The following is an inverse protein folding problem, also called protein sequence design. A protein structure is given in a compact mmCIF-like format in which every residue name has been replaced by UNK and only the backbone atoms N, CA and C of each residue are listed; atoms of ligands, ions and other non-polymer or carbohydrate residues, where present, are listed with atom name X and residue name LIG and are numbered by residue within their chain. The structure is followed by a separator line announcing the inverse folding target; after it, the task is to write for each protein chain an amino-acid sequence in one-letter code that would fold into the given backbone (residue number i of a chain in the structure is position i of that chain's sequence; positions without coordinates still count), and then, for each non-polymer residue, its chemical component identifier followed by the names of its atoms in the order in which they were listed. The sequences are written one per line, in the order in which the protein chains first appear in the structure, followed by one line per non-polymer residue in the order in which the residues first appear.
data_IF_086750419005
#
_entry.id   IF_086750419005
#
_cell.length_a   1.000
_cell.length_b   1.000
_cell.length_c   1.000
_cell.angle_alpha   90.00
_cell.angle_beta   90.00
_cell.angle_gamma   90.00
#
_symmetry.space_group_name_H-M   'P 1'
#
loop_
_entity.id
_entity.type
_entity.pdbx_description
1 polymer ?
#
# COMPACT_ATOMS: atom_id res chain seq x y z
N UNK A 1 22.50 -26.18 -5.95
CA UNK A 1 21.07 -26.11 -5.96
C UNK A 1 20.06 -24.47 -6.25
N UNK A 2 20.08 -24.42 -7.30
CA UNK A 2 19.88 -23.07 -7.75
C UNK A 2 18.36 -22.77 -7.43
N UNK A 3 17.98 -22.01 -6.38
CA UNK A 3 16.21 -22.01 -6.34
C UNK A 3 16.23 -20.34 -6.75
N UNK A 4 16.02 -20.60 -7.67
CA UNK A 4 15.14 -19.67 -9.25
C UNK A 4 13.98 -19.51 -8.17
N UNK A 5 13.80 -18.60 -7.36
CA UNK A 5 11.83 -18.41 -6.88
C UNK A 5 11.90 -17.56 -8.03
N UNK A 6 11.18 -17.85 -8.97
CA UNK A 6 10.34 -17.26 -9.67
C UNK A 6 9.47 -16.38 -9.67
N UNK A 7 9.66 -14.58 -8.97
CA UNK A 7 8.85 -13.95 -8.51
C UNK A 7 7.68 -13.72 -9.43
N UNK A 8 7.03 -14.17 -9.96
CA UNK A 8 5.57 -13.79 -11.08
C UNK A 8 5.27 -12.11 -10.77
N UNK A 9 6.14 -11.52 -11.20
CA UNK A 9 5.71 -10.08 -11.94
C UNK A 9 4.52 -9.55 -12.45
N UNK A 10 3.24 -10.19 -12.38
CA UNK A 10 2.08 -9.99 -12.95
C UNK A 10 1.61 -8.30 -13.47
N UNK A 11 1.32 -7.94 -14.45
CA UNK A 11 0.52 -6.76 -14.57
C UNK A 11 -0.79 -7.08 -14.05
N UNK A 12 -1.61 -6.48 -13.48
CA UNK A 12 -3.00 -6.17 -12.57
C UNK A 12 -3.65 -4.74 -12.92
N UNK A 13 -4.46 -4.94 -13.41
CA UNK A 13 -5.76 -3.75 -13.57
C UNK A 13 -5.86 -3.60 -12.17
N UNK A 14 -6.08 -2.05 -11.93
CA UNK A 14 -6.47 -1.45 -10.61
C UNK A 14 -7.43 -2.52 -10.09
N UNK A 15 -8.76 -1.72 -10.94
CA UNK A 15 -10.06 -2.58 -11.07
C UNK A 15 -9.86 -4.12 -10.30
N UNK A 16 -9.08 -4.90 -11.29
CA UNK A 16 -9.25 -6.24 -10.06
C UNK A 16 -8.41 -6.28 -9.43
N UNK A 17 -7.48 -5.34 -9.11
CA UNK A 17 -6.26 -5.74 -8.10
C UNK A 17 -7.65 -4.91 -6.55
N UNK A 18 -8.21 -3.68 -6.81
CA UNK A 18 -9.42 -3.36 -5.38
C UNK A 18 -10.04 -4.09 -4.91
N UNK A 19 -10.83 -4.89 -6.07
CA UNK A 19 -11.75 -6.27 -5.88
C UNK A 19 -11.57 -7.22 -5.17
N UNK A 20 -9.66 -7.77 -5.11
CA UNK A 20 -9.16 -8.93 -4.08
C UNK A 20 -9.34 -8.30 -2.79
N UNK A 21 -9.57 -9.09 -1.49
CA UNK A 21 -9.76 -9.22 -0.30
C UNK A 21 -8.45 -9.18 0.15
N UNK A 22 -8.28 -7.68 0.62
CA UNK A 22 -6.76 -7.18 0.96
C UNK A 22 -6.70 -6.98 2.42
N UNK A 23 -5.88 -7.33 3.14
CA UNK A 23 -5.79 -6.55 4.61
C UNK A 23 -4.31 -5.81 4.81
N UNK A 24 -4.76 -4.83 5.33
CA UNK A 24 -3.47 -3.85 6.61
C UNK A 24 -2.96 -4.67 7.57
N UNK A 25 -1.92 -5.21 7.64
CA UNK A 25 -1.33 -5.87 8.85
C UNK A 25 -0.95 -4.90 9.86
N UNK A 26 -0.68 -5.22 10.92
CA UNK A 26 -0.67 -4.65 12.16
C UNK A 26 0.92 -4.16 11.94
N UNK A 27 1.50 -4.46 11.66
CA UNK A 27 2.64 -3.95 11.34
C UNK A 27 3.18 -2.72 10.50
N UNK A 28 2.30 -2.59 9.58
CA UNK A 28 1.93 -1.53 8.32
C UNK A 28 1.76 -0.05 9.11
N UNK A 29 2.43 0.74 9.03
CA UNK A 29 2.51 1.87 9.50
C UNK A 29 1.22 2.93 8.87
N UNK A 30 1.03 3.86 9.51
CA UNK A 30 -0.70 4.47 9.30
C UNK A 30 -0.83 5.21 8.15
N UNK A 31 -1.77 5.20 7.49
CA UNK A 31 -1.96 6.12 6.13
C UNK A 31 -1.14 7.55 6.71
N UNK A 32 -0.26 8.17 5.28
CA UNK A 32 -0.05 9.60 5.93
C UNK A 32 -0.16 10.35 4.79
N UNK A 33 -0.54 9.75 3.72
CA UNK A 33 -0.99 10.73 2.53
C UNK A 33 -1.41 11.85 2.94
N UNK A 34 -1.29 12.65 1.68
CA UNK A 34 -1.52 14.25 1.93
C UNK A 34 -2.50 14.69 0.94
N UNK A 35 -3.34 15.41 1.21
CA UNK A 35 -4.17 16.31 0.02
C UNK A 35 -3.49 16.54 -1.69
N UNK A 36 -1.97 17.24 -1.12
CA UNK A 36 -0.55 17.25 -2.32
C UNK A 36 -0.75 15.67 -2.71
N UNK A 37 -0.20 14.73 -2.13
CA UNK A 37 -0.17 13.17 -2.63
C UNK A 37 -1.36 12.67 -3.36
N UNK A 38 -2.71 13.10 -3.08
CA UNK A 38 -3.64 12.90 -4.04
C UNK A 38 -3.70 13.46 -5.17
N UNK A 39 -3.96 14.90 -5.13
CA UNK A 39 -3.64 15.91 -6.39
C UNK A 39 -2.60 15.14 -7.27
N UNK A 40 -1.09 14.76 -6.79
CA UNK A 40 -0.49 14.45 -8.07
C UNK A 40 -1.26 13.33 -8.51
N UNK A 41 -1.49 12.05 -7.99
CA UNK A 41 -2.04 11.21 -8.58
C UNK A 41 -3.51 11.13 -9.13
N UNK A 42 -4.35 12.28 -9.00
CA UNK A 42 -5.12 12.67 -9.40
C UNK A 42 -4.83 13.23 -11.04
N UNK A 43 -3.65 13.77 -10.82
CA UNK A 43 -3.14 14.27 -11.88
C UNK A 43 -2.68 13.49 -13.25
N UNK A 44 -1.59 12.64 -12.34
CA UNK A 44 -1.27 11.52 -13.13
C UNK A 44 -2.43 10.81 -14.01
N UNK A 45 -3.30 10.15 -13.53
CA UNK A 45 -4.38 9.65 -13.87
C UNK A 45 -4.74 10.59 -14.87
N UNK A 46 -5.20 12.19 -15.15
CA UNK A 46 -5.40 12.51 -15.75
C UNK A 46 -4.63 13.24 -17.01
N UNK A 47 -3.49 12.89 -17.08
CA UNK A 47 -1.99 12.90 -17.81
C UNK A 47 -1.71 11.52 -18.50
N UNK A 48 -2.48 10.48 -17.74
CA UNK A 48 -2.36 8.76 -18.92
C UNK A 48 -3.98 8.96 -19.50
N UNK A 49 -5.07 9.19 -19.48
CA UNK A 49 -5.91 9.82 -19.85
C UNK A 49 -5.79 10.60 -20.98
N UNK A 50 -5.34 11.29 -20.98
CA UNK A 50 -5.04 12.61 -22.04
C UNK A 50 -4.19 11.87 -23.39
N UNK A 51 -3.00 10.84 -22.45
CA UNK A 51 -2.08 10.36 -23.53
C UNK A 51 -2.61 8.62 -23.78
N UNK A 52 -3.62 7.92 -23.63
CA UNK A 52 -3.95 7.73 -24.14
C UNK A 52 -5.26 7.47 -25.23
N UNK A 53 -5.73 8.55 -24.98
CA UNK A 53 -6.37 9.57 -26.37
C UNK A 53 -5.37 9.82 -27.83
N UNK A 54 -3.95 9.56 -27.83
CA UNK A 54 -3.52 9.67 -28.67
C UNK A 54 -3.07 8.58 -29.64
N UNK A 55 -3.25 8.83 -31.03
CA UNK A 55 -3.11 8.06 -32.21
C UNK A 55 -1.79 6.87 -31.85
N UNK A 56 -2.33 5.99 -31.64
CA UNK A 56 -1.42 4.93 -31.33
C UNK A 56 -0.44 4.48 -30.13
N UNK A 57 -1.59 4.97 -29.31
CA UNK A 57 -1.75 4.49 -28.06
C UNK A 57 -2.81 3.46 -27.47
N UNK A 58 -3.24 3.18 -28.32
CA UNK A 58 -4.57 2.14 -27.89
C UNK A 58 -4.09 1.21 -27.01
N UNK A 59 -3.35 0.86 -26.93
CA UNK A 59 -2.50 -0.27 -25.25
C UNK A 59 -2.13 0.45 -24.81
N UNK A 60 -2.19 1.65 -24.46
CA UNK A 60 -1.21 2.67 -23.25
C UNK A 60 -1.71 1.77 -22.19
N UNK A 61 -0.80 1.26 -21.12
CA UNK A 61 -1.51 1.23 -19.54
C UNK A 61 -0.62 2.11 -18.89
N UNK A 62 -0.82 2.94 -18.01
CA UNK A 62 -0.39 3.65 -17.08
C UNK A 62 -0.66 2.83 -15.46
N UNK A 63 1.05 2.74 -14.96
CA UNK A 63 1.59 2.05 -14.28
C UNK A 63 1.19 2.58 -13.16
N UNK A 64 0.33 2.43 -12.30
CA UNK A 64 0.35 2.56 -10.88
C UNK A 64 1.48 2.65 -9.51
N UNK A 65 2.07 2.27 -10.12
CA UNK A 65 3.44 1.09 -9.35
C UNK A 65 3.40 -0.26 -8.62
N UNK A 66 4.12 -0.59 -8.07
CA UNK A 66 4.38 -2.01 -8.02
C UNK A 66 3.52 -2.28 -6.11
N UNK A 67 2.99 -3.76 -6.07
CA UNK A 67 1.88 -3.23 -4.72
C UNK A 67 2.60 -4.96 -4.52
N UNK A 68 3.33 -5.60 -3.54
CA UNK A 68 3.37 -6.57 -2.80
C UNK A 68 2.60 -7.06 -1.59
N UNK A 69 2.10 -8.24 -2.01
CA UNK A 69 1.40 -8.94 -1.22
C UNK A 69 1.80 -10.46 -1.00
N UNK A 70 1.77 -10.52 0.64
CA UNK A 70 2.28 -11.36 1.35
C UNK A 70 0.82 -12.35 1.41
N UNK A 71 0.84 -14.03 0.76
CA UNK A 71 -0.36 -14.74 0.86
C UNK A 71 -0.04 -15.79 1.99
N UNK A 72 -1.20 -15.53 3.10
CA UNK A 72 -1.02 -16.40 4.47
C UNK A 72 -1.67 -17.69 4.09
N UNK A 73 -0.99 -18.99 3.89
CA UNK A 73 -1.94 -19.72 3.67
C UNK A 73 -2.12 -21.46 4.52
N UNK A 74 -3.29 -21.94 4.92
CA UNK A 74 -3.63 -22.72 6.18
C UNK A 74 -2.78 -23.79 6.09
N UNK A 75 -2.83 -25.00 5.93
CA UNK A 75 -1.90 -26.45 6.53
C UNK A 75 -2.12 -26.67 4.75
N UNK A 76 -3.61 -26.75 4.36
CA UNK A 76 -4.17 -27.35 3.05
C UNK A 76 -3.51 -26.83 2.04
N UNK A 77 -2.58 -25.70 1.95
CA UNK A 77 -2.39 -24.82 0.99
C UNK A 77 -3.20 -24.03 0.34
N UNK A 78 -3.99 -23.65 0.98
CA UNK A 78 -5.26 -22.17 0.59
C UNK A 78 -5.07 -21.03 1.08
N UNK A 79 -4.82 -19.93 0.41
CA UNK A 79 -5.24 -18.84 0.49
C UNK A 79 -5.98 -18.08 1.78
N UNK A 80 -5.52 -17.92 3.03
CA UNK A 80 -6.68 -17.40 3.96
C UNK A 80 -6.21 -16.04 4.25
N UNK A 81 -5.71 -15.69 4.48
CA UNK A 81 -5.13 -13.92 3.58
C UNK A 81 -4.24 -13.61 2.99
N UNK A 82 -4.61 -12.20 2.53
CA UNK A 82 -4.10 -11.36 1.47
C UNK A 82 -3.11 -10.32 2.00
N UNK A 83 -2.37 -10.08 2.96
CA UNK A 83 -1.58 -9.07 3.79
C UNK A 83 -0.99 -7.94 2.89
N UNK A 84 -0.83 -6.98 2.83
CA UNK A 84 -0.18 -6.08 2.43
C UNK A 84 0.81 -5.64 2.55
N UNK A 85 2.05 -5.68 1.89
CA UNK A 85 3.25 -5.78 2.42
C UNK A 85 3.87 -3.91 1.73
N UNK A 86 3.54 -4.06 1.11
CA UNK A 86 4.22 -2.73 0.05
C UNK A 86 2.79 -2.43 -0.82
N UNK A 87 2.79 -0.65 -1.00
CA UNK A 87 1.34 -0.27 -2.05
C UNK A 87 0.36 0.25 -0.83
N UNK A 88 0.14 0.04 0.26
CA UNK A 88 -1.04 0.13 1.43
C UNK A 88 -1.50 1.98 1.09
N UNK A 89 -0.62 2.82 0.91
CA UNK A 89 -0.99 4.12 0.65
C UNK A 89 -1.52 4.77 -0.48
N UNK A 90 -1.23 4.16 -1.66
CA UNK A 90 -1.77 4.42 -3.03
C UNK A 90 -2.87 3.23 -3.17
N UNK A 91 -3.19 2.08 -2.70
CA UNK A 91 -4.34 1.37 -2.69
C UNK A 91 -5.65 1.84 -2.07
N UNK A 92 -4.91 2.94 -0.54
CA UNK A 92 -6.32 3.31 0.19
C UNK A 92 -7.09 4.26 -0.67
N UNK A 93 -6.08 5.22 -1.08
CA UNK A 93 -6.14 6.11 -2.00
C UNK A 93 -6.52 6.02 -3.37
N UNK A 94 -6.71 5.18 -3.98
CA UNK A 94 -7.41 4.67 -5.28
C UNK A 94 -8.77 4.02 -4.80
N UNK A 95 -9.09 3.56 -4.05
CA UNK A 95 -10.09 2.99 -3.47
C UNK A 95 -10.87 4.68 -2.98
N UNK A 96 -10.62 5.14 -2.41
CA UNK A 96 -10.94 6.26 -2.03
C UNK A 96 -11.73 6.91 -3.45
N UNK A 97 -10.53 7.18 -4.33
CA UNK A 97 -11.27 7.94 -5.76
C UNK A 97 -12.32 7.34 -6.16
N UNK A 98 -12.39 6.00 -6.48
CA UNK A 98 -13.06 5.07 -6.90
C UNK A 98 -14.37 5.38 -6.08
N UNK A 99 -14.23 5.00 -4.93
CA UNK A 99 -15.50 5.48 -4.42
C UNK A 99 -16.49 6.43 -4.26
N UNK A 100 -15.18 7.64 -4.59
CA UNK A 100 -16.23 8.98 -4.78
C UNK A 100 -16.42 9.25 -5.98
N UNK A 101 -15.90 8.22 -7.33
CA UNK A 101 -16.29 7.80 -8.73
C UNK A 101 -17.79 7.24 -9.10
N UNK A 102 -17.85 6.37 -7.60
CA UNK A 102 -19.24 5.32 -7.90
C UNK A 102 -19.16 5.02 -6.26
N UNK A 103 -20.41 5.44 -5.89
CA UNK A 103 -20.84 5.70 -4.42
C UNK A 103 -21.27 4.31 -4.01
N UNK A 104 -22.04 3.36 -4.42
CA UNK A 104 -21.45 2.07 -4.20
C UNK A 104 -20.52 1.15 -4.21
N UNK A 105 -19.14 1.45 -4.48
CA UNK A 105 -17.91 0.75 -5.00
C UNK A 105 -17.86 0.69 -3.08
N UNK A 106 -17.69 -0.66 -2.67
CA UNK A 106 -16.93 -0.52 -1.60
C UNK A 106 -15.60 -1.64 -1.98
N UNK A 107 -14.90 -1.66 -0.48
CA UNK A 107 -13.82 -3.05 -0.62
C UNK A 107 -13.02 -2.91 1.00
N UNK A 108 -12.57 -4.26 1.17
CA UNK A 108 -12.02 -4.65 2.33
C UNK A 108 -11.05 -3.50 2.82
N UNK A 109 -10.34 -2.46 2.02
CA UNK A 109 -9.37 -1.35 2.42
C UNK A 109 -10.46 -0.61 3.25
N UNK A 110 -11.39 -0.05 2.33
CA UNK A 110 -12.85 0.79 3.12
C UNK A 110 -13.69 0.53 3.81
N UNK A 111 -13.38 -0.78 4.06
CA UNK A 111 -14.14 -1.40 5.66
C UNK A 111 -13.34 -1.70 7.02
N UNK A 112 -11.75 -1.31 6.30
CA UNK A 112 -10.86 -1.50 7.38
C UNK A 112 -11.48 -0.17 8.57
N UNK A 113 -11.45 -1.26 9.90
CA UNK A 113 -10.87 -0.19 11.11
C UNK A 113 -9.93 0.16 11.70
N UNK A 114 -9.53 1.65 11.06
CA UNK A 114 -8.55 2.22 11.17
C UNK A 114 -8.37 2.91 12.87
N UNK A 115 -7.75 2.32 13.57
CA UNK A 115 -7.48 2.58 14.71
C UNK A 115 -6.49 4.31 15.32
N UNK A 116 -5.84 4.07 14.20
CA UNK A 116 -4.66 5.28 13.89
C UNK A 116 -5.82 6.72 14.21
N UNK A 117 -5.17 8.05 14.85
CA UNK A 117 -5.63 8.91 14.61
C UNK A 117 -5.40 9.46 13.58
N UNK A 118 -3.77 9.07 12.97
CA UNK A 118 -3.66 10.65 11.75
C UNK A 118 -4.46 9.60 10.87
N UNK A 119 -4.17 8.38 10.48
CA UNK A 119 -4.90 7.79 9.67
C UNK A 119 -6.44 7.87 9.33
N UNK A 120 -7.22 8.00 10.32
CA UNK A 120 -8.79 8.23 10.28
C UNK A 120 -8.47 10.12 9.69
N UNK A 121 -7.56 10.90 10.49
CA UNK A 121 -7.81 12.12 10.11
C UNK A 121 -7.35 12.34 8.59
N UNK A 122 -6.04 11.90 8.02
CA UNK A 122 -5.59 11.52 6.66
C UNK A 122 -6.71 11.09 6.13
N UNK A 123 -7.44 10.08 5.98
CA UNK A 123 -8.15 9.44 5.26
C UNK A 123 -9.40 10.30 5.21
N UNK A 124 -10.09 10.90 6.01
CA UNK A 124 -10.96 12.11 6.00
C UNK A 124 -11.00 13.06 5.18
N UNK A 125 -9.84 13.68 5.50
CA UNK A 125 -9.32 14.50 5.01
C UNK A 125 -8.87 14.39 3.28
N UNK A 126 -8.54 13.50 3.13
CA UNK A 126 -8.20 13.29 1.42
C UNK A 126 -9.90 13.08 0.87
N UNK A 127 -11.03 12.31 1.78
CA UNK A 127 -11.92 11.69 0.54
C UNK A 127 -12.43 13.11 0.67
N UNK A 128 -12.77 14.04 1.72
CA UNK A 128 -13.33 15.28 1.49
C UNK A 128 -12.56 16.13 0.34
N UNK A 129 -11.33 16.04 -0.24
CA UNK A 129 -10.41 16.54 -0.77
C UNK A 129 -10.94 16.27 -2.04
N UNK A 130 -11.08 14.93 -2.63
CA UNK A 130 -11.35 14.16 -3.68
C UNK A 130 -13.10 14.36 -3.92
N UNK A 131 -13.88 14.85 -2.79
CA UNK A 131 -15.05 15.15 -3.34
C UNK A 131 -15.10 16.55 -3.96
N UNK A 132 -14.37 17.83 -2.93
CA UNK A 132 -14.23 18.84 -3.69
C UNK A 132 -13.70 18.76 -5.17
N UNK A 133 -12.91 18.29 -5.23
CA UNK A 133 -12.01 17.85 -6.76
C UNK A 133 -13.14 17.65 -7.66
N UNK A 134 -14.09 16.42 -7.41
CA UNK A 134 -14.96 15.60 -8.22
C UNK A 134 -16.24 16.83 -8.36
N UNK A 135 -16.54 17.67 -7.85
CA UNK A 135 -17.36 18.59 -8.23
C UNK A 135 -17.23 19.65 -8.70
N UNK A 136 -15.67 19.99 -9.16
CA UNK A 136 -15.39 20.90 -9.99
C UNK A 136 -14.80 20.40 -11.26
N UNK A 137 -14.68 19.08 -11.29
CA UNK A 137 -14.27 18.38 -12.70
C UNK A 137 -15.12 17.63 -13.16
N UNK A 138 -16.66 17.98 -13.02
CA UNK A 138 -17.61 17.10 -12.93
C UNK A 138 -17.91 16.39 -14.72
N UNK A 139 -17.49 17.31 -15.56
CA UNK A 139 -17.02 16.86 -17.20
C UNK A 139 -16.03 16.15 -17.21
N UNK A 140 -15.29 15.47 -16.31
CA UNK A 140 -14.38 14.27 -16.88
C UNK A 140 -14.24 12.87 -16.11
N UNK A 141 -15.05 12.91 -15.14
CA UNK A 141 -15.70 11.99 -14.18
C UNK A 141 -15.48 10.27 -15.02
N UNK A 142 -16.38 10.69 -16.16
CA UNK A 142 -16.60 10.06 -17.02
C UNK A 142 -15.26 9.10 -17.50
N UNK A 143 -14.49 9.58 -17.83
CA UNK A 143 -12.90 9.60 -18.21
C UNK A 143 -12.30 8.67 -17.27
N UNK A 144 -12.11 9.20 -15.94
CA UNK A 144 -11.90 8.63 -14.90
C UNK A 144 -12.30 7.27 -14.23
N UNK A 145 -13.73 6.98 -14.60
CA UNK A 145 -14.22 5.83 -14.49
C UNK A 145 -13.44 4.86 -15.29
N UNK A 146 -13.24 5.37 -16.47
CA UNK A 146 -13.17 4.47 -17.55
C UNK A 146 -11.08 3.94 -17.19
N UNK A 147 -10.85 4.88 -16.82
CA UNK A 147 -9.32 4.60 -16.70
C UNK A 147 -9.06 3.64 -15.45
N UNK A 148 -9.49 3.76 -14.63
CA UNK A 148 -9.79 2.59 -13.86
C UNK A 148 -10.22 0.90 -14.33
N UNK A 149 -10.98 1.34 -15.39
CA UNK A 149 -11.31 -0.11 -16.00
C UNK A 149 -10.74 -0.56 -16.88
N UNK A 150 -9.99 0.17 -17.50
CA UNK A 150 -9.34 0.26 -18.78
C UNK A 150 -7.60 0.81 -18.87
N UNK A 151 -7.13 1.72 -18.19
CA UNK A 151 -5.96 2.02 -18.21
C UNK A 151 -5.35 1.94 -17.44
N UNK A 152 -5.47 1.82 -15.85
CA UNK A 152 -4.52 1.60 -14.81
C UNK A 152 -4.45 0.27 -14.47
N UNK A 153 -2.95 0.44 -14.53
CA UNK A 153 -2.50 -1.19 -13.87
C UNK A 153 -1.46 -1.23 -12.88
N UNK A 154 -1.07 -2.16 -12.40
CA UNK A 154 -0.39 -2.18 -10.74
C UNK A 154 0.67 -3.45 -11.46
N UNK A 155 1.94 -3.34 -11.02
CA UNK A 155 2.54 -4.68 -10.77
C UNK A 155 2.07 -5.57 -9.54
N UNK A 156 1.89 -6.91 -9.85
CA UNK A 156 1.85 -7.27 -8.57
C UNK A 156 2.35 -8.41 -8.23
N UNK A 157 2.40 -8.16 -6.84
CA UNK A 157 4.06 -9.71 -6.89
C UNK A 157 3.42 -9.95 -5.61
N UNK A 158 2.90 -11.25 -5.85
CA UNK A 158 2.64 -11.98 -4.59
C UNK A 158 3.58 -13.04 -3.99
N UNK A 159 3.88 -13.29 -2.98
CA UNK A 159 4.33 -14.17 -2.20
C UNK A 159 3.97 -15.06 -1.14
N UNK A 160 4.43 -16.31 -0.69
CA UNK A 160 4.08 -17.21 0.20
C UNK A 160 4.59 -16.88 1.51
N UNK A 161 6.43 -16.46 1.61
CA UNK A 161 7.46 -16.36 2.74
C UNK A 161 7.04 -14.69 2.85
N UNK A 162 6.70 -14.61 4.38
CA UNK A 162 7.20 -13.24 4.97
C UNK A 162 8.79 -12.73 4.92
N UNK A 163 9.32 -13.76 4.87
CA UNK A 163 10.97 -12.94 4.49
C UNK A 163 11.49 -12.37 3.57
N UNK A 164 10.75 -13.32 2.25
CA UNK A 164 10.75 -13.07 0.76
C UNK A 164 10.20 -11.62 0.92
N UNK A 165 9.19 -11.53 1.22
CA UNK A 165 8.19 -10.57 0.90
C UNK A 165 9.09 -9.26 1.29
N UNK A 166 9.65 -9.00 2.72
CA UNK A 166 10.35 -8.09 3.01
C UNK A 166 11.74 -7.84 2.20
N UNK A 167 12.61 -8.46 1.81
CA UNK A 167 13.43 -8.50 0.98
C UNK A 167 13.34 -7.96 -0.48
N UNK A 168 12.10 -8.33 -0.81
CA UNK A 168 11.66 -7.48 -2.37
C UNK A 168 11.28 -5.97 -1.66
N UNK A 169 10.82 -5.77 -0.58
CA UNK A 169 10.43 -4.48 -0.16
C UNK A 169 11.40 -3.65 0.28
N UNK A 170 12.21 -4.04 0.55
CA UNK A 170 13.74 -3.46 0.49
C UNK A 170 14.42 -2.99 -0.80
N UNK A 171 14.50 -3.91 -1.42
CA UNK A 171 15.49 -3.99 -2.92
C UNK A 171 14.32 -2.54 -3.25
N UNK A 172 13.16 -2.96 -3.42
CA UNK A 172 12.69 -1.64 -3.79
C UNK A 172 12.37 -0.44 -3.37
N UNK A 173 12.84 0.01 -2.44
CA UNK A 173 12.62 0.76 -1.55
C UNK A 173 14.17 1.79 -2.01
N UNK A 174 15.50 0.72 -1.71
CA UNK A 174 16.93 1.44 -1.67
C UNK A 174 16.76 2.85 -3.32
N UNK A 175 16.06 3.03 -4.04
CA UNK A 175 15.71 3.80 -5.50
C UNK A 175 14.85 4.77 -4.87
N UNK A 176 14.37 4.93 -3.70
CA UNK A 176 13.62 6.37 -3.54
C UNK A 176 13.42 6.95 -2.71
N UNK A 177 13.45 6.05 -0.94
CA UNK A 177 13.52 6.85 0.43
C UNK A 177 14.19 5.91 1.20
N UNK A 178 15.43 5.70 1.80
CA UNK A 178 15.77 5.12 2.30
C UNK A 178 14.83 4.96 3.40
N UNK A 179 14.56 3.82 4.06
CA UNK A 179 13.51 3.26 5.20
C UNK A 179 14.66 3.36 6.25
N UNK A 180 13.83 3.76 7.38
CA UNK A 180 14.89 4.00 8.75
C UNK A 180 14.89 2.70 9.16
N UNK A 181 16.47 2.81 9.87
CA UNK A 181 16.82 1.22 9.99
C UNK A 181 16.21 0.94 11.14
N UNK A 182 15.18 1.34 11.96
CA UNK A 182 14.56 1.40 13.25
C UNK A 182 13.27 0.52 12.46
N UNK A 183 12.76 0.55 10.69
CA UNK A 183 11.91 0.00 10.45
C UNK A 183 12.59 -1.73 9.58
N UNK A 184 13.63 -1.54 9.29
CA UNK A 184 14.20 -2.42 8.87
C UNK A 184 14.31 -3.68 10.26
N UNK A 185 14.81 -2.90 11.83
CA UNK A 185 15.06 -4.23 12.66
C UNK A 185 13.94 -4.61 13.21
N UNK A 186 12.38 -3.75 13.00
CA UNK A 186 11.15 -3.97 13.12
C UNK A 186 10.75 -5.22 12.61
N UNK A 187 10.78 -5.16 10.36
CA UNK A 187 10.79 -6.41 10.25
C UNK A 187 11.75 -7.54 10.38
N UNK A 188 12.52 -7.26 10.75
CA UNK A 188 13.79 -8.40 11.21
C UNK A 188 13.01 -8.92 12.63
N UNK A 189 12.95 -8.64 13.41
CA UNK A 189 12.67 -9.06 14.94
C UNK A 189 11.21 -9.60 14.46
N UNK A 190 10.31 -9.12 13.52
CA UNK A 190 8.87 -9.48 13.42
C UNK A 190 8.94 -11.76 12.55
N UNK A 191 9.60 -11.21 12.24
CA UNK A 191 10.07 -12.34 11.32
C UNK A 191 10.67 -13.87 12.20
N UNK A 192 11.13 -13.01 13.43
CA UNK A 192 11.47 -14.58 14.47
C UNK A 192 10.74 -14.40 15.36
N UNK A 193 9.62 -13.59 15.57
CA UNK A 193 8.94 -13.96 16.95
C UNK A 193 7.76 -14.47 16.68
N UNK A 194 7.49 -15.31 17.48
CA UNK A 194 6.44 -16.37 17.51
C UNK A 194 4.85 -15.77 17.68
N UNK A 195 4.10 -15.82 17.85
CA UNK A 195 2.69 -15.33 18.01
C UNK A 195 2.91 -14.66 19.46
N UNK A 196 2.80 -15.64 20.52
CA UNK A 196 3.10 -14.81 21.83
C UNK A 196 4.48 -13.54 22.17
N UNK A 197 5.49 -13.66 21.47
CA UNK A 197 6.22 -12.80 21.65
C UNK A 197 5.65 -11.29 20.46
N UNK A 198 5.11 -11.73 19.34
CA UNK A 198 4.32 -10.94 18.72
C UNK A 198 3.33 -9.73 19.61
N UNK A 199 2.39 -10.44 20.34
CA UNK A 199 1.11 -9.66 21.42
C UNK A 199 2.25 -9.10 22.22
N UNK A 200 2.76 -9.39 22.91
CA UNK A 200 3.80 -8.67 23.78
C UNK A 200 4.60 -7.51 23.24
N UNK A 201 4.81 -7.67 22.32
CA UNK A 201 5.69 -6.42 21.47
C UNK A 201 4.64 -5.50 21.24
N UNK A 202 3.10 -5.62 20.52
CA UNK A 202 2.60 -5.01 20.77
C UNK A 202 1.94 -4.67 21.77
N UNK A 203 2.18 -5.02 23.01
CA UNK A 203 1.40 -4.76 24.17
C UNK A 203 2.66 -3.62 24.46
N UNK A 204 4.27 -3.19 24.47
CA UNK A 204 5.37 -2.82 24.70
C UNK A 204 4.98 -1.21 24.00
N UNK A 205 4.68 -1.59 22.38
CA UNK A 205 4.45 -0.66 21.44
C UNK A 205 3.57 0.51 22.22
N UNK A 206 2.15 -0.23 22.03
CA UNK A 206 1.08 1.02 22.95
C UNK A 206 1.27 1.71 24.14
N UNK A 207 2.68 0.92 24.86
CA UNK A 207 2.90 1.84 25.69
C UNK A 207 3.92 2.87 25.59
N UNK A 208 4.60 3.11 24.67
CA UNK A 208 5.76 3.77 23.97
C UNK A 208 5.25 4.20 22.78
N UNK A 209 4.45 4.48 22.20
CA UNK A 209 3.24 5.23 20.97
C UNK A 209 3.95 6.83 22.11
N UNK A 210 4.14 6.76 23.55
CA UNK A 210 3.90 8.12 24.04
C UNK A 210 5.16 8.77 23.84
N UNK A 211 6.44 7.96 22.94
CA UNK A 211 7.84 8.34 23.60
C UNK A 211 8.80 8.00 21.81
N UNK A 212 8.06 8.04 20.82
CA UNK A 212 8.20 7.66 18.97
C UNK A 212 9.63 8.58 19.35
N UNK A 213 10.79 9.54 19.68
CA UNK A 213 11.72 9.94 19.54
C UNK A 213 13.07 9.37 20.16
N UNK A 214 12.76 8.39 21.12
CA UNK A 214 13.86 8.09 22.28
C UNK A 214 14.28 6.45 21.25
N UNK A 215 13.07 5.80 20.74
CA UNK A 215 13.39 4.65 20.25
C UNK A 215 14.46 4.40 19.08
N UNK A 216 13.70 5.54 18.16
CA UNK A 216 14.68 6.14 17.38
C UNK A 216 16.03 6.64 17.50
N UNK A 217 16.07 6.93 18.66
CA UNK A 217 17.73 7.03 18.73
C UNK A 217 18.13 6.16 19.49
N UNK A 218 17.67 5.97 20.57
CA UNK A 218 17.97 4.56 20.69
C UNK A 218 19.18 3.31 19.95
N UNK A 219 17.79 2.87 18.53
CA UNK A 219 18.29 2.40 17.41
C UNK A 219 19.78 2.70 16.43
N UNK A 220 19.44 3.94 16.34
CA UNK A 220 20.63 4.79 15.51
C UNK A 220 21.99 5.10 16.42
N UNK A 221 21.67 5.62 17.63
CA UNK A 221 22.88 5.39 18.75
C UNK A 221 23.84 4.16 18.85
N UNK A 222 23.25 3.22 19.64
CA UNK A 222 23.74 2.54 19.85
C UNK A 222 23.47 0.84 19.47
N UNK A 223 22.21 0.69 18.87
CA UNK A 223 22.23 -1.17 18.13
C UNK A 223 22.97 -0.65 16.83
N UNK A 224 22.61 0.16 15.78
CA UNK A 224 23.05 0.22 14.54
C UNK A 224 24.29 -0.45 14.45
N UNK A 225 25.72 0.74 15.56
CA UNK A 225 27.21 0.69 15.28
C UNK A 225 27.48 -0.74 15.32
N UNK A 226 26.93 -1.85 16.15
CA UNK A 226 27.18 -2.87 16.78
C UNK A 226 26.89 -4.41 15.84
N UNK A 227 26.21 -3.88 13.94
CA UNK A 227 25.75 -4.40 13.26
C UNK A 227 26.55 -4.27 11.88
#
# INVERSE_FOLDING_TARGET
MNNDTEYRKNPISVNKLLNKELKIPEYQRPYKWTRKNVADLLNDIGTAIEDNRRPGYDEFRYRVGTVIIHNKKDDAGNITERNIVDGQQRLITLSLIKRALDPSFTNSLLEHEYKDKDSVGNISDNYCFILEWKSVNSGKLEDYRGAFENILEAILIEVNDVSEAFQLFDSQNTRGRELDPHDLLKAYHLREMNEYAFEKFNLVRRREEIRPYRIRELFSLYLYPIL
#
